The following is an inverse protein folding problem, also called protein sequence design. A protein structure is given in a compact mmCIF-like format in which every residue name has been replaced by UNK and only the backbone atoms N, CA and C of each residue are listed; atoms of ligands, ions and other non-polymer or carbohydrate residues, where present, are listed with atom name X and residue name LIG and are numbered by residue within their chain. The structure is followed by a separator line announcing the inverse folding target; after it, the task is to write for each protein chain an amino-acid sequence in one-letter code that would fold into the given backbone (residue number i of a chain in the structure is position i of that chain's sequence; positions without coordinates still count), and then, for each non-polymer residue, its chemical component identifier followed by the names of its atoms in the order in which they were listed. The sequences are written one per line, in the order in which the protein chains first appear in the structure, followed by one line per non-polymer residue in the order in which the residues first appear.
data_IF_760123667550
#
_entry.id   IF_760123667550
#
_cell.length_a   1.000
_cell.length_b   1.000
_cell.length_c   1.000
_cell.angle_alpha   90.00
_cell.angle_beta   90.00
_cell.angle_gamma   90.00
#
_symmetry.space_group_name_H-M   'P 1'
#
loop_
_entity.id
_entity.type
_entity.pdbx_description
1 polymer ?
#
# COMPACT_ATOMS: atom_id res chain seq x y z
N UNK A 1 9.55 56.97 -13.78
CA UNK A 1 9.14 55.18 -13.80
C UNK A 1 8.44 54.13 -12.68
N UNK A 2 7.41 54.12 -12.79
CA UNK A 2 6.51 53.31 -11.90
C UNK A 2 6.94 51.71 -12.12
N UNK A 3 7.72 51.33 -10.59
CA UNK A 3 7.82 49.86 -10.74
C UNK A 3 6.57 49.01 -9.73
N UNK A 4 6.06 48.45 -10.72
CA UNK A 4 4.81 47.59 -10.46
C UNK A 4 5.84 46.20 -9.63
N UNK A 5 5.68 46.07 -8.69
CA UNK A 5 6.28 44.70 -8.05
C UNK A 5 4.56 43.60 -7.66
N UNK A 6 4.96 42.63 -8.58
CA UNK A 6 3.65 41.40 -8.85
C UNK A 6 4.35 40.67 -7.93
N UNK A 7 3.47 40.80 -6.22
CA UNK A 7 3.34 39.49 -5.53
C UNK A 7 3.16 38.40 -6.27
N UNK A 8 3.73 37.39 -6.14
CA UNK A 8 4.00 35.81 -6.43
C UNK A 8 3.25 35.28 -5.04
N UNK A 9 2.17 35.31 -5.02
CA UNK A 9 0.97 34.65 -3.98
C UNK A 9 1.49 33.00 -4.44
N UNK A 10 2.15 32.60 -3.60
CA UNK A 10 2.51 30.74 -3.69
C UNK A 10 1.09 30.47 -2.49
N UNK A 11 0.23 30.05 -3.24
CA UNK A 11 -1.03 29.19 -1.95
C UNK A 11 -0.50 27.88 -1.72
N UNK A 12 0.40 27.92 -0.76
CA UNK A 12 0.58 26.94 0.07
C UNK A 12 -1.23 26.29 0.53
N UNK A 13 -1.78 25.20 -0.05
CA UNK A 13 -2.70 24.27 0.35
C UNK A 13 -2.33 23.44 1.18
N UNK A 14 -2.44 24.34 2.43
CA UNK A 14 -2.31 23.18 3.55
C UNK A 14 -3.76 22.03 3.08
N UNK A 15 -2.57 20.76 3.46
CA UNK A 15 -3.75 19.37 3.52
C UNK A 15 -4.49 19.49 4.78
N UNK A 16 -5.85 20.14 4.80
CA UNK A 16 -6.89 20.15 5.80
C UNK A 16 -7.51 18.86 5.33
N UNK A 17 -7.67 18.09 6.55
CA UNK A 17 -7.94 16.50 6.36
C UNK A 17 -9.30 16.35 5.71
N UNK A 18 -9.81 17.00 4.75
CA UNK A 18 -11.02 16.90 4.16
C UNK A 18 -10.96 16.27 3.08
N UNK A 19 -9.92 16.19 2.72
CA UNK A 19 -10.25 15.47 1.17
C UNK A 19 -10.59 13.74 0.84
N UNK A 20 -10.92 12.93 2.62
CA UNK A 20 -11.05 11.68 2.68
C UNK A 20 -12.65 11.62 2.04
N UNK A 21 -13.11 10.24 1.44
CA UNK A 21 -14.01 10.27 1.01
C UNK A 21 -14.97 9.90 2.04
N UNK A 22 -16.33 10.36 1.97
CA UNK A 22 -17.30 9.55 3.17
C UNK A 22 -18.66 9.20 2.80
N UNK A 23 -19.07 8.67 4.06
CA UNK A 23 -20.45 7.63 3.87
C UNK A 23 -21.71 8.77 4.13
N UNK A 24 -22.36 8.84 3.30
CA UNK A 24 -23.75 9.72 3.39
C UNK A 24 -25.25 9.20 2.84
N UNK A 25 -26.00 8.90 3.73
CA UNK A 25 -27.35 7.89 2.58
C UNK A 25 -26.36 7.35 2.19
N UNK A 26 -25.75 6.17 2.08
CA UNK A 26 -25.67 4.70 1.39
C UNK A 26 -24.57 5.46 0.08
N UNK A 27 -24.23 6.70 0.47
CA UNK A 27 -23.23 6.86 -1.26
C UNK A 27 -22.01 7.17 -0.45
N UNK A 28 -20.74 6.93 -1.10
CA UNK A 28 -20.02 7.55 -1.37
C UNK A 28 -19.98 9.21 -1.72
N UNK A 29 -19.20 9.99 -0.84
CA UNK A 29 -19.34 11.33 -1.12
C UNK A 29 -17.88 11.98 -0.78
N UNK A 30 -17.65 13.11 -1.70
CA UNK A 30 -16.30 13.50 -1.95
C UNK A 30 -16.73 14.57 -0.47
N UNK A 31 -15.62 15.56 -0.35
CA UNK A 31 -16.19 16.57 0.80
C UNK A 31 -17.01 18.19 0.45
N UNK A 32 -17.32 17.81 -0.69
CA UNK A 32 -18.56 18.88 -1.29
C UNK A 32 -19.92 17.95 -0.78
N UNK A 33 -19.93 17.45 -0.43
CA UNK A 33 -21.18 16.15 -0.54
C UNK A 33 -21.62 16.01 -1.90
N UNK A 34 -20.83 15.53 -2.67
CA UNK A 34 -21.17 14.85 -4.30
C UNK A 34 -21.03 13.74 -4.63
N UNK A 35 -21.71 12.87 -4.83
CA UNK A 35 -21.84 11.29 -4.99
C UNK A 35 -20.05 11.51 -5.76
N UNK A 36 -19.38 10.05 -5.48
CA UNK A 36 -18.49 9.57 -6.13
C UNK A 36 -18.58 8.07 -6.35
N UNK A 37 -18.34 7.71 -7.71
CA UNK A 37 -18.75 6.36 -8.09
C UNK A 37 -16.94 6.15 -8.72
N UNK A 38 -16.42 5.03 -7.83
CA UNK A 38 -14.94 4.67 -7.19
C UNK A 38 -14.81 3.55 -9.19
N UNK A 39 -14.16 4.12 -10.02
CA UNK A 39 -13.30 3.13 -10.80
C UNK A 39 -11.80 3.05 -11.07
N UNK A 40 -12.04 2.02 -10.53
CA UNK A 40 -9.94 1.82 -10.64
C UNK A 40 -9.75 0.29 -10.78
N UNK A 41 -8.05 0.26 -10.24
CA UNK A 41 -7.65 -0.89 -10.47
C UNK A 41 -6.56 -1.36 -9.24
N UNK A 42 -6.42 -2.70 -8.91
CA UNK A 42 -5.59 -3.27 -7.75
C UNK A 42 -4.33 -3.10 -7.94
N UNK A 43 -3.60 -2.07 -7.56
CA UNK A 43 -1.91 -2.26 -7.57
C UNK A 43 -1.26 -3.56 -7.08
N UNK A 44 -1.34 -4.56 -7.44
CA UNK A 44 -1.05 -5.89 -6.98
C UNK A 44 0.36 -5.87 -7.02
N UNK A 45 0.69 -6.93 -6.35
CA UNK A 45 2.11 -7.92 -6.48
C UNK A 45 2.82 -6.58 -6.35
N UNK A 46 2.50 -5.29 -5.37
CA UNK A 46 3.84 -4.15 -5.35
C UNK A 46 4.06 -4.22 -3.94
N UNK A 47 2.81 -4.37 -2.89
CA UNK A 47 3.63 -4.26 -1.27
C UNK A 47 3.04 -5.14 -0.94
N UNK A 48 2.39 -5.87 -1.21
CA UNK A 48 2.38 -7.66 -1.37
C UNK A 48 2.19 -8.52 -2.13
N UNK A 49 2.78 -9.80 -1.98
CA UNK A 49 3.65 -10.18 -2.89
C UNK A 49 2.51 -11.45 -3.21
N UNK A 50 1.96 -12.10 -4.50
CA UNK A 50 1.07 -13.26 -4.65
C UNK A 50 1.85 -13.75 -5.95
N UNK A 51 2.20 -15.11 -5.47
CA UNK A 51 3.42 -16.13 -6.50
C UNK A 51 2.69 -16.54 -7.75
N UNK A 52 1.49 -15.98 -8.30
CA UNK A 52 0.87 -16.11 -9.12
C UNK A 52 1.37 -15.65 -10.41
N UNK A 53 1.14 -13.42 -10.33
CA UNK A 53 1.45 -12.68 -10.84
C UNK A 53 3.18 -12.94 -10.89
N UNK A 54 4.15 -13.54 -10.28
CA UNK A 54 5.02 -13.64 -10.22
C UNK A 54 5.88 -14.72 -11.18
N UNK A 55 4.30 -15.59 -11.88
CA UNK A 55 5.02 -16.73 -12.24
C UNK A 55 5.74 -17.66 -11.54
N UNK A 56 5.48 -17.89 -10.58
CA UNK A 56 6.22 -18.68 -9.50
C UNK A 56 5.33 -19.70 -8.81
N UNK A 57 3.90 -19.73 -8.71
CA UNK A 57 2.91 -20.83 -8.35
C UNK A 57 3.36 -21.60 -8.94
N UNK A 58 3.07 -23.32 -7.82
CA UNK A 58 3.93 -24.32 -8.03
C UNK A 58 5.60 -24.35 -8.73
N UNK A 59 6.25 -23.64 -8.45
CA UNK A 59 7.68 -23.95 -8.71
C UNK A 59 8.79 -23.82 -7.34
N UNK A 60 8.25 -24.23 -6.33
CA UNK A 60 8.96 -24.42 -4.91
C UNK A 60 8.98 -23.25 -3.98
N UNK A 61 8.08 -21.62 -4.16
CA UNK A 61 8.06 -20.79 -3.57
C UNK A 61 6.45 -20.32 -3.81
N UNK A 62 5.98 -20.85 -2.31
CA UNK A 62 4.30 -20.76 -2.51
C UNK A 62 3.45 -19.13 -2.11
N UNK A 63 4.44 -18.29 -1.35
CA UNK A 63 3.93 -17.12 -0.93
C UNK A 63 4.93 -16.23 -0.71
N UNK A 64 4.54 -15.34 -0.11
CA UNK A 64 5.94 -13.96 0.18
C UNK A 64 6.67 -14.36 1.51
N UNK A 65 6.33 -14.67 2.10
CA UNK A 65 6.81 -15.54 3.41
C UNK A 65 8.32 -16.08 3.20
N UNK A 66 7.78 -17.10 2.52
CA UNK A 66 8.77 -18.32 1.93
C UNK A 66 9.94 -17.62 0.45
N UNK A 67 9.16 -16.45 -0.07
CA UNK A 67 9.86 -15.81 -1.10
C UNK A 67 10.99 -14.77 -0.30
N UNK A 68 10.60 -14.10 0.83
CA UNK A 68 11.41 -12.95 1.94
C UNK A 68 12.47 -14.01 2.87
N UNK A 69 11.85 -15.47 3.17
CA UNK A 69 13.14 -16.34 4.04
C UNK A 69 14.40 -17.08 2.92
N UNK A 70 13.69 -17.43 1.38
CA UNK A 70 14.41 -17.43 0.12
C UNK A 70 15.81 -16.54 0.00
N UNK A 71 14.85 -15.04 0.04
CA UNK A 71 16.47 -14.30 0.21
C UNK A 71 17.21 -13.94 1.23
N UNK A 72 16.44 -14.05 2.33
CA UNK A 72 17.27 -14.15 3.66
C UNK A 72 18.36 -15.04 3.74
N UNK A 73 17.94 -16.42 3.45
CA UNK A 73 19.33 -17.31 3.45
C UNK A 73 20.13 -17.14 2.52
N UNK A 74 20.08 -16.84 1.21
CA UNK A 74 21.08 -16.53 0.30
C UNK A 74 21.48 -15.22 0.47
N UNK A 75 21.19 -14.35 1.05
CA UNK A 75 21.81 -12.70 0.83
C UNK A 75 22.05 -12.08 1.78
N UNK A 76 21.22 -12.95 3.09
CA UNK A 76 21.26 -12.21 4.85
C UNK A 76 20.68 -11.18 4.57
N UNK A 77 19.82 -10.90 5.71
CA UNK A 77 18.39 -9.95 6.22
C UNK A 77 18.87 -8.74 5.59
N UNK A 78 19.65 -7.93 5.41
CA UNK A 78 20.17 -6.38 4.79
C UNK A 78 20.17 -6.67 3.66
N UNK A 79 20.53 -7.55 2.90
CA UNK A 79 20.47 -7.71 1.50
C UNK A 79 19.36 -7.80 0.75
N UNK A 80 18.55 -8.79 1.78
CA UNK A 80 17.19 -8.85 1.49
C UNK A 80 16.27 -8.34 1.50
N UNK A 81 16.19 -7.25 2.12
CA UNK A 81 15.56 -6.31 2.27
C UNK A 81 16.07 -4.68 1.20
N UNK A 82 17.05 -4.65 1.10
CA UNK A 82 17.36 -4.04 -0.59
C UNK A 82 17.06 -3.99 -1.57
N UNK A 83 16.78 -5.41 -1.73
CA UNK A 83 16.72 -6.18 -3.03
C UNK A 83 14.64 -6.12 -3.03
N UNK A 84 14.26 -6.31 -1.74
CA UNK A 84 12.89 -5.86 -2.09
C UNK A 84 12.59 -4.38 -1.94
N UNK A 85 13.15 -3.34 -1.47
CA UNK A 85 13.12 -2.29 -2.17
C UNK A 85 13.20 -2.08 -3.53
N UNK A 86 14.43 -2.46 -3.81
CA UNK A 86 14.78 -2.51 -5.37
C UNK A 86 13.68 -2.96 -6.38
N UNK A 87 13.12 -4.15 -5.97
CA UNK A 87 11.75 -4.48 -6.50
C UNK A 87 10.79 -3.17 -6.52
N UNK A 88 10.16 -3.08 -5.14
CA UNK A 88 9.12 -2.16 -5.03
C UNK A 88 9.15 -0.57 -6.25
N UNK A 89 10.42 -0.22 -5.76
CA UNK A 89 10.86 0.73 -6.50
C UNK A 89 10.61 1.13 -8.19
N UNK A 90 11.17 -0.29 -8.82
CA UNK A 90 10.87 -0.62 -10.29
C UNK A 90 9.60 -1.38 -10.54
N UNK A 91 8.95 -2.03 -9.66
CA UNK A 91 7.76 -2.57 -9.86
C UNK A 91 6.40 -1.58 -10.58
N UNK A 92 6.34 -0.50 -9.61
CA UNK A 92 5.54 0.30 -10.14
C UNK A 92 6.27 2.09 -9.91
N UNK A 93 6.06 2.36 -11.08
CA UNK A 93 6.17 3.98 -10.84
C UNK A 93 5.19 4.91 -11.35
N UNK A 94 5.93 6.18 -10.87
CA UNK A 94 4.65 7.13 -11.31
C UNK A 94 4.04 7.33 -12.96
N UNK A 95 4.66 6.89 -13.59
CA UNK A 95 4.10 6.64 -14.90
C UNK A 95 3.07 5.63 -14.95
N UNK A 96 3.26 4.81 -14.22
CA UNK A 96 1.93 3.95 -14.32
C UNK A 96 0.70 4.58 -13.69
N UNK A 97 0.64 5.41 -12.95
CA UNK A 97 -0.62 6.18 -12.32
C UNK A 97 -0.87 6.92 -13.50
N UNK A 98 -0.30 7.52 -14.55
CA UNK A 98 -0.30 7.93 -15.82
C UNK A 98 -1.24 7.10 -16.35
N UNK A 99 -0.76 6.26 -16.53
CA UNK A 99 -1.78 4.82 -17.88
C UNK A 99 -3.31 4.17 -16.83
N UNK A 100 -2.76 4.39 -15.53
CA UNK A 100 -4.28 4.09 -15.31
C UNK A 100 -5.30 5.34 -15.22
N UNK A 101 -4.78 6.83 -14.75
CA UNK A 101 -5.57 7.88 -15.07
C UNK A 101 -6.16 7.84 -16.84
N UNK A 102 -5.38 7.82 -17.29
CA UNK A 102 -5.83 7.64 -19.13
C UNK A 102 -6.37 6.72 -19.30
N UNK A 103 -6.87 5.72 -18.76
CA UNK A 103 -8.53 4.92 -18.44
C UNK A 103 -9.27 5.72 -17.64
N UNK A 104 -9.49 6.54 -18.12
CA UNK A 104 -10.67 7.54 -17.29
C UNK A 104 -11.19 7.07 -15.55
N UNK A 105 -9.63 6.09 -14.97
CA UNK A 105 -10.24 6.06 -13.73
C UNK A 105 -9.38 6.61 -13.01
N UNK A 106 -10.16 6.79 -11.30
CA UNK A 106 -10.21 7.53 -9.97
C UNK A 106 -9.57 6.99 -8.68
N UNK A 107 -9.10 5.88 -9.14
CA UNK A 107 -8.92 4.75 -8.05
C UNK A 107 -8.10 3.97 -7.90
N UNK A 108 -7.52 3.70 -7.31
CA UNK A 108 -6.46 2.47 -7.03
C UNK A 108 -6.96 2.16 -5.31
N UNK A 109 -6.64 0.52 -5.45
CA UNK A 109 -6.57 -0.17 -4.36
C UNK A 109 -5.43 -0.58 -4.06
N UNK A 110 -4.91 -0.18 -2.97
CA UNK A 110 -3.11 -0.80 -2.03
C UNK A 110 -3.35 -1.88 -1.50
N UNK A 111 -3.12 -2.96 -2.10
CA UNK A 111 -2.49 -4.28 -1.19
C UNK A 111 -1.30 -4.23 -0.49
N UNK A 112 -1.33 -4.33 1.16
CA UNK A 112 0.08 -4.30 1.52
C UNK A 112 -0.02 -5.57 2.46
N UNK A 113 0.80 -5.62 3.10
CA UNK A 113 1.60 -6.61 4.23
C UNK A 113 1.71 -5.48 5.59
N UNK A 114 1.21 -6.60 6.37
CA UNK A 114 1.54 -5.47 8.02
C UNK A 114 3.33 -5.49 7.90
N UNK A 115 3.70 -6.45 7.45
CA UNK A 115 5.48 -6.42 7.67
C UNK A 115 6.09 -5.24 6.82
N UNK A 116 5.49 -4.50 6.34
CA UNK A 116 5.67 -3.03 5.67
C UNK A 116 5.99 -2.05 6.77
N UNK A 117 4.93 -1.93 7.77
CA UNK A 117 4.96 -1.25 8.66
C UNK A 117 5.75 -2.10 10.09
N UNK A 118 5.46 -3.13 10.23
CA UNK A 118 6.12 -4.17 11.33
C UNK A 118 6.91 -4.52 11.67
N UNK A 119 8.21 -4.62 12.40
CA UNK A 119 9.24 -5.99 12.00
C UNK A 119 8.86 -7.47 13.14
N UNK A 120 8.06 -6.95 13.65
CA UNK A 120 7.84 -8.16 14.91
C UNK A 120 6.40 -8.63 15.28
N UNK A 121 6.15 -10.56 15.17
CA UNK A 121 4.54 -10.42 15.44
C UNK A 121 4.71 -10.39 17.38
N UNK A 122 5.48 -10.28 17.58
CA UNK A 122 5.43 -10.58 19.27
C UNK A 122 5.17 -9.40 19.79
N UNK A 123 4.98 -8.99 20.99
CA UNK A 123 4.49 -7.49 21.93
C UNK A 123 6.38 -7.59 22.10
N UNK A 124 6.79 -6.28 22.20
CA UNK A 124 6.02 -5.20 22.17
C UNK A 124 6.07 -4.81 20.66
N UNK A 125 4.29 -4.56 19.98
CA UNK A 125 4.26 -4.27 18.82
C UNK A 125 5.14 -2.69 18.42
N UNK A 126 6.22 -2.43 17.40
CA UNK A 126 6.79 -1.32 16.99
C UNK A 126 6.56 -1.20 15.42
N UNK A 127 6.44 -0.02 15.40
CA UNK A 127 6.22 0.96 13.78
C UNK A 127 7.87 0.63 13.54
N UNK A 128 7.97 0.41 11.90
CA UNK A 128 9.49 0.35 11.76
C UNK A 128 9.91 2.07 11.77
N UNK A 129 10.78 2.42 11.62
CA UNK A 129 11.29 3.68 11.18
C UNK A 129 10.49 4.39 9.87
N UNK A 130 10.64 3.41 9.22
CA UNK A 130 10.19 4.11 7.78
C UNK A 130 8.91 3.60 6.92
N UNK A 131 8.23 2.79 7.87
CA UNK A 131 6.66 1.99 7.96
C UNK A 131 5.33 2.95 7.07
N UNK A 132 5.96 4.37 6.84
CA UNK A 132 4.97 4.73 6.49
C UNK A 132 5.33 5.19 4.59
N UNK A 133 6.25 5.16 4.78
CA UNK A 133 7.30 5.73 3.30
C UNK A 133 6.87 4.83 2.16
N UNK A 134 6.15 4.11 1.83
CA UNK A 134 5.65 3.50 0.20
C UNK A 134 3.93 3.65 0.93
N UNK A 135 3.30 3.73 1.58
CA UNK A 135 1.88 4.44 2.07
C UNK A 135 2.16 5.60 1.31
N UNK A 136 3.02 6.64 2.16
CA UNK A 136 3.48 8.01 2.11
C UNK A 136 3.38 8.34 0.56
N UNK A 137 4.19 7.73 -0.04
CA UNK A 137 4.82 7.80 -1.42
C UNK A 137 3.48 7.83 -2.39
N UNK A 138 2.42 6.07 -2.11
CA UNK A 138 1.45 6.00 -3.24
C UNK A 138 0.46 7.51 -2.93
N UNK A 139 0.11 7.62 -1.88
CA UNK A 139 -1.16 8.42 -1.87
C UNK A 139 -0.39 10.04 -2.21
N UNK A 140 0.73 10.51 -2.05
CA UNK A 140 1.51 11.91 -2.65
C UNK A 140 0.90 11.74 -3.82
N UNK A 141 1.42 10.67 -4.67
CA UNK A 141 1.58 10.05 -6.25
C UNK A 141 0.17 10.31 -6.95
N UNK A 142 -0.88 9.24 -5.80
CA UNK A 142 -2.43 9.22 -6.41
C UNK A 142 -2.87 10.50 -6.59
N UNK A 143 -2.37 11.64 -5.08
CA UNK A 143 -3.31 12.82 -4.79
C UNK A 143 -2.84 13.72 -6.10
N UNK A 144 -1.34 13.67 -6.36
CA UNK A 144 -1.42 14.58 -7.17
C UNK A 144 -1.53 14.18 -9.03
N UNK A 145 -2.08 12.92 -9.28
CA UNK A 145 -2.67 12.28 -10.51
C UNK A 145 -4.37 12.34 -10.29
N UNK A 146 -4.72 13.00 -8.95
CA UNK A 146 -6.42 13.09 -8.56
C UNK A 146 -7.02 11.76 -8.53
N UNK A 147 -6.04 11.21 -8.30
CA UNK A 147 -6.63 8.98 -7.43
C UNK A 147 -6.82 9.37 -6.24
N UNK A 148 -8.26 8.36 -6.03
CA UNK A 148 -8.68 8.20 -5.18
C UNK A 148 -7.33 6.70 -4.19
N UNK A 149 -7.41 6.45 -3.04
CA UNK A 149 -6.22 5.43 -2.53
C UNK A 149 -7.55 4.84 -1.35
N UNK A 150 -7.76 3.27 -2.13
CA UNK A 150 -8.44 2.51 -1.37
C UNK A 150 -6.56 1.44 -0.27
N UNK A 151 -6.48 2.00 0.98
CA UNK A 151 -5.46 1.22 1.85
C UNK A 151 -6.24 -0.03 1.80
N UNK A 152 -5.19 -1.50 1.54
CA UNK A 152 -5.93 -2.77 2.39
C UNK A 152 -4.78 -3.36 2.66
N UNK A 153 -4.89 -3.30 3.95
CA UNK A 153 -3.72 -4.49 5.05
C UNK A 153 -4.77 -6.01 4.66
N UNK A 154 -3.80 -6.55 3.19
CA UNK A 154 -3.83 -7.68 2.59
C UNK A 154 -3.23 -8.85 3.32
N UNK A 155 -1.68 -8.44 4.16
CA UNK A 155 -1.27 -9.56 4.48
C UNK A 155 -1.31 -8.92 6.07
N UNK A 156 -2.66 -9.52 7.10
CA UNK A 156 -2.65 -9.13 8.32
C UNK A 156 -2.33 -9.84 9.37
N UNK A 157 -1.34 -9.01 10.36
CA UNK A 157 -0.94 -9.38 12.00
C UNK A 157 -1.20 -11.05 11.91
N UNK A 158 -0.60 -11.93 12.04
CA UNK A 158 -0.97 -13.39 12.75
C UNK A 158 -1.89 -14.08 10.86
N UNK A 159 -1.94 -13.49 9.99
CA UNK A 159 -2.81 -13.69 8.93
C UNK A 159 -4.27 -13.79 8.63
N UNK A 160 -4.98 -13.28 8.10
CA UNK A 160 -6.51 -14.25 8.23
C UNK A 160 -6.82 -15.05 7.25
N UNK A 161 -6.02 -15.67 6.44
CA UNK A 161 -6.38 -17.04 5.91
C UNK A 161 -5.15 -17.94 5.59
N UNK A 162 -5.74 -19.51 5.67
CA UNK A 162 -4.05 -19.84 5.04
C UNK A 162 -4.21 -20.32 3.73
N UNK A 163 -4.06 -18.81 2.61
CA UNK A 163 -3.83 -19.40 1.43
C UNK A 163 -2.92 -18.06 1.60
N UNK A 164 -1.81 -18.40 0.08
CA UNK A 164 -0.97 -17.75 -0.19
C UNK A 164 -1.41 -16.38 -0.63
N UNK A 165 -2.57 -15.76 -0.65
CA UNK A 165 -2.83 -14.16 -0.33
C UNK A 165 -2.52 -13.47 0.53
N UNK A 166 -2.53 -14.59 1.62
CA UNK A 166 -2.48 -13.60 2.82
C UNK A 166 -0.91 -13.53 3.27
N UNK A 167 0.04 -14.08 2.67
CA UNK A 167 1.19 -13.80 2.75
C UNK A 167 2.27 -15.01 3.13
N UNK A 168 1.44 -15.75 3.49
CA UNK A 168 1.75 -17.31 4.01
C UNK A 168 0.77 -18.41 4.37
N UNK A 169 0.63 -19.67 3.48
CA UNK A 169 -0.04 -20.52 3.42
C UNK A 169 0.19 -21.74 4.44
N UNK A 170 -0.61 -21.60 5.24
CA UNK A 170 -0.98 -22.94 6.54
C UNK A 170 -0.98 -21.93 7.71
N UNK A 171 -0.87 -20.68 7.43
CA UNK A 171 -1.02 -19.84 8.59
C UNK A 171 -1.96 -18.82 8.92
N UNK A 172 -2.65 -19.22 9.70
CA UNK A 172 -3.94 -18.75 10.25
C UNK A 172 -4.13 -18.28 11.29
N UNK A 173 -3.56 -17.54 12.39
CA UNK A 173 -3.56 -17.21 13.64
C UNK A 173 -4.45 -16.11 13.98
N UNK A 174 -4.55 -14.87 12.97
CA UNK A 174 -5.53 -14.10 13.16
C UNK A 174 -6.60 -13.77 14.04
N UNK A 175 -7.56 -14.90 13.85
CA UNK A 175 -9.10 -14.54 14.32
C UNK A 175 -8.86 -15.92 15.88
N UNK A 176 -7.70 -16.34 16.06
CA UNK A 176 -7.72 -17.37 17.26
C UNK A 176 -6.76 -16.75 18.12
N UNK A 177 -6.10 -15.88 17.78
CA UNK A 177 -5.31 -14.87 19.07
C UNK A 177 -5.55 -13.44 18.85
N UNK A 178 -5.90 -13.03 20.10
CA UNK A 178 -6.72 -11.54 20.50
C UNK A 178 -5.15 -10.91 20.52
N UNK A 179 -3.64 -11.05 20.66
CA UNK A 179 -2.28 -10.49 20.43
C UNK A 179 -2.55 -9.78 19.23
N UNK A 180 -2.78 -10.67 17.93
CA UNK A 180 -2.54 -10.38 16.62
C UNK A 180 -4.10 -9.39 16.78
N UNK A 181 -5.29 -9.88 16.84
CA UNK A 181 -6.34 -9.13 16.95
C UNK A 181 -6.15 -7.40 17.52
N UNK A 182 -5.48 -6.89 18.43
CA UNK A 182 -4.71 -6.11 18.98
C UNK A 182 -3.57 -5.42 18.62
N UNK A 183 -3.25 -6.05 17.46
CA UNK A 183 -2.15 -5.35 16.39
C UNK A 183 -2.74 -4.90 15.28
N UNK A 184 -3.99 -5.29 14.91
CA UNK A 184 -4.32 -5.56 13.71
C UNK A 184 -5.06 -3.79 13.38
#
# INVERSE_FOLDING_TARGET
MKHIILYLSISFSMLTGNDLLQLKNGKITNKNNQPVFLKGVNTGNWLMLEMWMLNYAGKGVEDQHEFIETLEDRFGKEKAEELMDLYRTHWMKESDFDIIKSFDMNTIRLPFDYKLLMDSDTKPFKLKNDAWEWLDLTIKIAKEKGLYVILDMHGAPGRQSGMDHSGRVGYNKLWSNRGFQDQT
#
